data_IF_098137618067
#
_entry.id   IF_098137618067
#
_cell.length_a   1.000
_cell.length_b   1.000
_cell.length_c   1.000
_cell.angle_alpha   90.00
_cell.angle_beta   90.00
_cell.angle_gamma   90.00
#
_symmetry.space_group_name_H-M   'P 1'
#
loop_
_entity.id
_entity.type
_entity.pdbx_description
1 polymer ?
#
# COMPACT_ATOMS: atom_id res chain seq x y z
N UNK A 1 2.70 1.07 -17.42
CA UNK A 1 2.29 1.63 -16.05
C UNK A 1 4.03 1.73 -15.27
N UNK A 2 4.76 0.97 -15.18
CA UNK A 2 5.96 0.93 -14.24
C UNK A 2 7.36 1.91 -15.37
N UNK A 3 6.96 1.27 -16.20
CA UNK A 3 8.47 2.30 -16.89
C UNK A 3 8.07 4.12 -16.89
N UNK A 4 6.46 3.87 -16.95
CA UNK A 4 6.51 5.61 -16.25
C UNK A 4 6.39 6.10 -14.87
N UNK A 5 6.30 5.14 -14.06
CA UNK A 5 6.80 5.60 -12.46
C UNK A 5 7.98 5.44 -12.33
N UNK A 6 9.08 4.94 -13.10
CA UNK A 6 10.57 4.97 -13.07
C UNK A 6 11.22 5.90 -13.32
N UNK A 7 10.17 7.62 -14.02
CA UNK A 7 11.05 8.84 -13.67
C UNK A 7 12.06 8.57 -14.74
N UNK A 8 12.26 8.11 -16.22
CA UNK A 8 12.91 7.87 -16.98
C UNK A 8 14.06 6.69 -16.82
N UNK A 9 14.04 5.83 -15.89
CA UNK A 9 14.70 4.41 -15.51
C UNK A 9 14.11 3.25 -16.22
N UNK A 10 15.13 2.36 -16.74
CA UNK A 10 14.06 1.06 -17.52
C UNK A 10 13.65 0.20 -16.30
N UNK A 11 12.74 -0.84 -17.03
CA UNK A 11 12.16 -1.67 -15.75
C UNK A 11 13.34 -2.40 -15.99
N UNK A 12 14.23 -2.69 -16.53
CA UNK A 12 15.59 -3.87 -16.64
C UNK A 12 16.52 -3.40 -15.79
N UNK A 13 17.22 -1.98 -15.87
CA UNK A 13 17.68 -1.59 -14.73
C UNK A 13 16.92 -1.34 -13.36
N UNK A 14 15.48 -1.55 -13.59
CA UNK A 14 14.86 -1.52 -12.09
C UNK A 14 15.14 -2.83 -11.42
N UNK A 15 14.67 -3.92 -11.82
CA UNK A 15 14.65 -5.40 -12.31
C UNK A 15 16.08 -5.91 -11.74
N UNK A 16 17.22 -5.12 -12.27
CA UNK A 16 18.68 -5.75 -11.64
C UNK A 16 19.07 -5.01 -10.59
N UNK A 17 18.56 -3.70 -10.18
CA UNK A 17 19.25 -2.69 -9.52
C UNK A 17 18.64 -2.81 -7.88
N UNK A 18 17.14 -2.78 -8.24
CA UNK A 18 16.13 -2.35 -7.06
C UNK A 18 14.98 -3.78 -6.79
N UNK A 19 14.21 -4.08 -7.60
CA UNK A 19 13.58 -5.21 -7.40
C UNK A 19 13.94 -5.77 -6.43
N UNK A 20 13.83 -6.50 -4.81
CA UNK A 20 14.17 -7.35 -4.21
C UNK A 20 15.39 -6.84 -3.60
N UNK A 21 16.02 -5.66 -3.28
CA UNK A 21 17.15 -4.97 -2.78
C UNK A 21 16.87 -3.89 -2.37
N UNK A 22 16.45 -3.32 -2.76
CA UNK A 22 16.42 -1.43 -2.15
C UNK A 22 15.05 -0.81 -2.47
N UNK A 23 14.61 0.02 -1.63
CA UNK A 23 13.45 1.11 -1.94
C UNK A 23 13.72 1.83 -2.87
N UNK A 24 12.51 2.23 -3.79
CA UNK A 24 12.80 3.53 -4.83
C UNK A 24 11.39 3.98 -4.40
N UNK A 25 12.13 5.42 -4.52
CA UNK A 25 10.95 6.79 -4.28
C UNK A 25 10.96 7.54 -5.87
N UNK A 26 9.85 7.77 -6.52
CA UNK A 26 9.67 9.09 -6.91
C UNK A 26 8.67 10.01 -7.47
N UNK A 27 8.53 11.40 -7.44
CA UNK A 27 7.64 12.15 -7.33
C UNK A 27 6.99 11.94 -8.33
N UNK A 28 5.76 12.36 -8.40
CA UNK A 28 4.86 12.94 -9.38
C UNK A 28 4.84 11.99 -10.49
N UNK A 29 5.25 11.04 -10.56
CA UNK A 29 5.33 9.90 -11.99
C UNK A 29 4.18 8.81 -11.80
N UNK A 30 3.47 8.69 -10.60
CA UNK A 30 2.58 8.26 -10.72
C UNK A 30 0.70 8.89 -10.70
N UNK A 31 0.81 9.34 -11.77
CA UNK A 31 -0.49 10.61 -11.72
C UNK A 31 -1.53 9.63 -12.19
N UNK A 32 -1.13 8.85 -13.11
CA UNK A 32 -2.42 8.08 -13.46
C UNK A 32 -2.93 7.46 -12.30
N UNK A 33 -2.46 6.70 -11.59
CA UNK A 33 -3.29 6.27 -10.02
C UNK A 33 -4.39 7.06 -9.66
N UNK A 34 -4.10 8.47 -9.62
CA UNK A 34 -5.05 9.56 -9.09
C UNK A 34 -6.37 9.18 -9.98
N UNK A 35 -6.13 9.30 -10.90
CA UNK A 35 -7.48 8.32 -12.23
C UNK A 35 -7.89 7.18 -11.86
N UNK A 36 -6.96 6.27 -11.99
CA UNK A 36 -7.69 5.00 -11.25
C UNK A 36 -8.39 4.62 -9.63
N UNK A 37 -8.08 5.36 -8.58
CA UNK A 37 -8.51 5.31 -7.42
C UNK A 37 -8.84 6.76 -7.21
N UNK A 38 -9.29 7.25 -6.71
CA UNK A 38 -10.15 8.36 -6.10
C UNK A 38 -11.34 8.23 -5.25
N UNK A 39 -11.82 9.20 -4.72
CA UNK A 39 -13.17 9.38 -3.81
C UNK A 39 -14.43 8.34 -4.42
N UNK A 40 -14.86 8.66 -5.46
CA UNK A 40 -15.80 7.99 -6.38
C UNK A 40 -15.61 6.56 -6.67
N UNK A 41 -14.72 6.15 -7.13
CA UNK A 41 -13.97 4.93 -6.90
C UNK A 41 -14.07 4.21 -5.92
N UNK A 42 -13.44 4.75 -4.78
CA UNK A 42 -14.09 4.39 -3.52
C UNK A 42 -15.30 3.91 -3.26
N UNK A 43 -16.46 5.16 -3.12
CA UNK A 43 -17.79 5.14 -3.16
C UNK A 43 -18.63 4.02 -4.47
N UNK A 44 -17.70 3.40 -5.32
CA UNK A 44 -18.54 2.24 -5.95
C UNK A 44 -17.94 0.71 -5.26
N UNK A 45 -16.77 1.03 -4.77
CA UNK A 45 -15.64 0.24 -4.26
C UNK A 45 -16.83 -0.90 -2.86
N UNK A 46 -16.58 0.58 -2.05
CA UNK A 46 -17.64 -0.01 -0.54
C UNK A 46 -18.94 -0.10 -1.02
N UNK A 47 -19.91 -0.27 -1.91
CA UNK A 47 -21.16 -1.15 -2.50
C UNK A 47 -20.68 -1.95 -2.81
N UNK A 48 -19.46 -3.10 -3.19
CA UNK A 48 -19.33 -4.05 -3.52
C UNK A 48 -20.32 -5.45 -2.61
N UNK A 49 -20.91 -6.24 -3.23
CA UNK A 49 -21.45 -6.90 -2.01
C UNK A 49 -20.84 -7.71 -0.70
N UNK A 50 -19.38 -8.37 -1.70
CA UNK A 50 -18.81 -9.65 -0.92
C UNK A 50 -17.68 -8.61 -0.81
N UNK A 51 -17.44 -7.50 -0.21
CA UNK A 51 -16.33 -6.21 0.01
C UNK A 51 -15.17 -7.06 1.30
N UNK A 52 -14.58 -7.62 1.09
CA UNK A 52 -13.32 -7.87 1.27
C UNK A 52 -12.31 -6.63 1.82
N UNK A 53 -12.98 -6.06 3.72
CA UNK A 53 -12.29 -4.90 4.21
C UNK A 53 -12.05 -5.48 5.45
N UNK A 54 -10.90 -4.62 6.31
CA UNK A 54 -11.08 -4.18 7.64
C UNK A 54 -11.09 -2.62 8.05
N UNK A 55 -11.66 -2.28 9.11
CA UNK A 55 -11.91 -1.17 9.81
C UNK A 55 -10.29 -1.15 10.67
N UNK A 56 -9.61 -0.50 10.38
CA UNK A 56 -8.43 -0.20 11.25
C UNK A 56 -8.24 1.13 12.07
N UNK A 57 -7.71 1.03 13.44
CA UNK A 57 -7.35 2.15 14.10
C UNK A 57 -5.61 2.25 14.95
N UNK A 58 -4.77 2.86 14.92
CA UNK A 58 -3.72 3.20 15.19
C UNK A 58 -2.87 1.74 15.48
N UNK A 59 -2.83 1.32 14.14
CA UNK A 59 -2.22 -0.30 14.21
C UNK A 59 -3.21 -1.48 14.80
N UNK A 60 -4.43 -1.34 14.88
CA UNK A 60 -5.43 -2.33 15.18
C UNK A 60 -6.35 -2.43 14.50
N UNK A 61 -7.00 -3.81 14.21
CA UNK A 61 -8.20 -3.95 13.86
C UNK A 61 -9.30 -3.78 14.84
N UNK A 62 -10.46 -3.50 14.21
CA UNK A 62 -11.33 -3.15 14.66
C UNK A 62 -12.73 -3.96 14.50
N UNK A 63 -13.50 -4.45 15.79
CA UNK A 63 -15.00 -4.85 15.24
C UNK A 63 -15.73 -3.77 14.92
N UNK A 64 -15.80 -3.17 13.88
CA UNK A 64 -16.99 -2.57 13.44
C UNK A 64 -17.08 -2.98 12.15
N UNK A 65 -18.50 -2.55 11.81
CA UNK A 65 -19.22 -2.44 10.83
C UNK A 65 -18.64 -1.76 9.26
N UNK A 66 -18.33 -2.62 8.88
CA UNK A 66 -17.43 -2.17 7.10
C UNK A 66 -18.88 -0.81 6.40
N UNK A 67 -18.09 0.26 5.98
CA UNK A 67 -18.71 1.76 5.26
C UNK A 67 -19.32 0.51 4.19
N UNK A 68 -20.46 1.16 3.78
CA UNK A 68 -21.00 1.09 1.93
C UNK A 68 -20.95 2.17 1.51
N UNK A 69 -20.82 3.27 1.44
CA UNK A 69 -21.06 4.39 1.31
C UNK A 69 -19.66 5.46 1.83
N UNK A 70 -19.17 6.48 0.82
CA UNK A 70 -19.20 7.68 1.97
C UNK A 70 -19.47 8.38 2.76
N UNK A 71 -20.48 8.58 3.05
CA UNK A 71 -21.16 8.62 4.39
C UNK A 71 -20.97 8.08 5.55
N UNK A 72 -20.99 6.58 5.44
CA UNK A 72 -20.94 5.81 6.16
C UNK A 72 -19.04 5.87 6.99
N UNK A 73 -18.18 5.74 5.53
CA UNK A 73 -17.22 6.24 5.99
C UNK A 73 -16.76 7.43 6.53
N UNK A 74 -17.51 8.65 6.47
CA UNK A 74 -17.05 9.49 7.03
C UNK A 74 -17.57 9.36 8.61
N UNK A 75 -18.38 8.75 8.96
CA UNK A 75 -18.93 8.46 10.13
C UNK A 75 -17.50 8.12 11.13
N UNK A 76 -16.60 6.89 10.55
CA UNK A 76 -15.69 6.40 10.79
C UNK A 76 -14.56 6.99 10.65
N UNK A 77 -14.23 8.03 9.86
CA UNK A 77 -12.91 8.85 10.45
C UNK A 77 -13.61 10.16 11.00
N UNK A 78 -14.22 10.83 11.48
CA UNK A 78 -14.48 11.03 12.71
C UNK A 78 -14.49 10.21 14.55
N UNK A 79 -13.76 8.93 14.16
CA UNK A 79 -13.51 8.65 14.85
C UNK A 79 -12.26 7.97 15.21
N UNK A 80 -11.50 8.27 14.17
CA UNK A 80 -9.93 8.13 13.43
C UNK A 80 -10.00 7.00 13.00
N UNK A 81 -11.16 5.69 12.47
CA UNK A 81 -10.73 4.77 12.05
C UNK A 81 -10.85 4.96 10.72
N UNK A 82 -9.95 4.10 10.12
CA UNK A 82 -10.01 3.99 8.33
C UNK A 82 -10.42 2.65 7.91
N UNK A 83 -9.94 2.59 6.61
CA UNK A 83 -10.79 1.14 6.27
C UNK A 83 -9.23 0.82 5.03
N UNK A 84 -9.10 -0.63 5.05
CA UNK A 84 -8.26 -1.60 4.08
C UNK A 84 -9.04 -1.91 3.68
N UNK A 85 -9.45 -1.94 2.29
CA UNK A 85 -9.76 -2.83 1.11
C UNK A 85 -8.95 -3.95 0.76
N UNK A 86 -9.02 -5.06 0.75
CA UNK A 86 -8.18 -6.17 0.16
C UNK A 86 -8.81 -6.41 -1.07
N UNK A 87 -8.17 -7.14 -2.27
CA UNK A 87 -8.10 -7.79 -3.18
C UNK A 87 -9.11 -6.49 -4.28
N UNK A 88 -8.71 -5.33 -4.06
CA UNK A 88 -9.59 -4.54 -4.46
C UNK A 88 -9.62 -4.73 -6.34
N UNK A 89 -8.75 -4.99 -6.92
CA UNK A 89 -8.89 -5.44 -8.32
C UNK A 89 -10.19 -6.35 -8.80
N UNK A 90 -10.51 -7.09 -7.32
CA UNK A 90 -11.94 -7.81 -8.01
C UNK A 90 -13.30 -6.96 -8.06
N UNK A 91 -13.40 -5.55 -7.58
CA UNK A 91 -14.49 -4.61 -7.84
C UNK A 91 -14.53 -3.53 -8.67
N UNK A 92 -13.06 -3.40 -8.99
CA UNK A 92 -13.13 -2.22 -10.03
C UNK A 92 -12.07 -2.69 -11.24
N UNK A 93 -12.85 -2.50 -12.17
CA UNK A 93 -11.95 -2.97 -13.44
C UNK A 93 -10.58 -1.97 -13.73
N UNK A 94 -10.50 -0.99 -13.66
CA UNK A 94 -9.44 0.33 -13.63
C UNK A 94 -8.49 -0.58 -12.49
N UNK A 95 -8.54 -1.17 -11.17
CA UNK A 95 -7.97 -1.55 -10.56
C UNK A 95 -7.12 -2.85 -10.88
N UNK A 96 -8.25 -3.65 -11.72
CA UNK A 96 -7.50 -4.75 -12.12
C UNK A 96 -6.46 -4.42 -13.40
N UNK A 97 -7.13 -3.51 -14.31
CA UNK A 97 -6.42 -3.19 -14.97
C UNK A 97 -4.64 -2.85 -14.99
N UNK A 98 -4.54 -2.01 -13.53
CA UNK A 98 -2.85 -1.80 -12.81
C UNK A 98 -2.63 -2.84 -12.28
N UNK A 99 -3.17 -3.84 -11.69
CA UNK A 99 -2.72 -4.86 -11.14
C UNK A 99 -1.76 -6.37 -12.09
N UNK A 100 -2.70 -6.26 -13.84
CA UNK A 100 -2.38 -6.52 -14.68
C UNK A 100 -1.09 -6.10 -15.29
N UNK A 101 -1.37 -4.43 -15.63
CA UNK A 101 0.01 -3.73 -15.72
C UNK A 101 1.24 -3.92 -14.95
N UNK A 102 0.89 -3.81 -14.04
CA UNK A 102 2.51 -4.06 -12.93
C UNK A 102 2.61 -5.59 -13.06
N UNK A 103 2.06 -6.65 -13.20
CA UNK A 103 2.34 -8.16 -13.37
C UNK A 103 3.12 -8.23 -14.95
N UNK A 104 2.71 -7.64 -15.83
CA UNK A 104 3.72 -7.82 -16.77
C UNK A 104 5.06 -7.17 -16.24
N UNK A 105 5.53 -6.27 -16.06
CA UNK A 105 6.80 -5.42 -15.46
C UNK A 105 7.42 -6.33 -14.49
N UNK A 106 6.10 -7.36 -13.57
CA UNK A 106 7.13 -7.73 -12.52
C UNK A 106 6.52 -9.04 -12.11
N UNK A 107 7.15 -10.04 -12.31
CA UNK A 107 6.86 -11.38 -11.79
C UNK A 107 6.29 -12.18 -11.20
N UNK A 108 4.90 -12.57 -11.11
CA UNK A 108 4.54 -12.92 -9.65
C UNK A 108 2.56 -12.60 -9.67
N UNK A 109 2.12 -13.18 -8.93
CA UNK A 109 0.32 -12.84 -8.72
C UNK A 109 0.33 -11.34 -7.89
N UNK A 110 -0.24 -10.47 -8.49
CA UNK A 110 -0.64 -9.12 -8.33
C UNK A 110 -1.46 -9.03 -7.04
N UNK A 111 -1.87 -7.93 -6.24
CA UNK A 111 -3.08 -8.11 -5.37
C UNK A 111 -3.27 -6.39 -4.99
N UNK A 112 -4.31 -5.98 -5.38
CA UNK A 112 -4.94 -4.51 -5.02
C UNK A 112 -5.28 -4.46 -3.87
N UNK A 113 -4.49 -3.51 -3.00
CA UNK A 113 -4.73 -3.32 -1.50
C UNK A 113 -5.11 -1.51 -1.50
N UNK A 114 -6.33 -1.20 -1.20
CA UNK A 114 -6.64 0.35 -0.93
C UNK A 114 -6.28 0.63 0.69
N UNK A 115 -6.27 1.92 0.37
CA UNK A 115 -5.90 2.71 1.97
C UNK A 115 -6.16 3.73 2.57
N UNK A 116 -7.66 3.78 3.17
CA UNK A 116 -8.21 5.11 3.22
C UNK A 116 -7.90 5.04 4.99
N UNK A 117 -7.17 6.48 4.96
CA UNK A 117 -7.10 6.75 6.12
C UNK A 117 -7.05 8.16 6.38
N UNK A 118 -8.14 8.48 7.65
CA UNK A 118 -8.40 9.38 8.52
C UNK A 118 -6.35 10.25 8.72
N UNK A 119 -6.78 11.67 8.44
CA UNK A 119 -5.68 12.70 8.86
C UNK A 119 -5.53 12.44 10.71
N UNK A 120 -4.16 12.63 10.62
CA UNK A 120 -3.06 12.58 12.13
C UNK A 120 -3.37 10.94 12.23
N UNK A 121 -3.88 10.14 11.69
CA UNK A 121 -4.15 8.68 12.06
C UNK A 121 -2.95 7.45 10.93
N UNK A 122 -3.01 6.24 11.33
CA UNK A 122 -2.35 5.12 10.56
C UNK A 122 -3.32 3.94 11.10
N UNK A 123 -3.26 3.20 9.76
CA UNK A 123 -4.30 1.97 9.19
C UNK A 123 -3.37 0.97 10.56
N UNK A 124 -2.14 0.40 9.66
CA UNK A 124 -1.20 -0.71 10.36
C UNK A 124 0.25 0.16 11.33
N UNK A 125 0.83 -0.89 11.95
CA UNK A 125 1.88 -0.74 13.02
C UNK A 125 2.95 -0.77 12.03
N UNK A 126 3.87 -1.28 13.07
CA UNK A 126 4.73 -1.13 12.00
C UNK A 126 5.07 -2.74 11.45
N UNK A 127 5.43 -3.25 10.51
CA UNK A 127 5.40 -4.34 9.90
C UNK A 127 6.05 -4.55 8.66
N UNK A 128 6.07 -5.83 7.99
CA UNK A 128 6.49 -6.10 7.00
C UNK A 128 5.77 -7.00 5.96
N UNK A 129 5.78 -7.22 4.55
CA UNK A 129 4.58 -7.54 3.82
C UNK A 129 5.81 -9.28 3.25
N UNK A 130 5.12 -10.18 2.75
CA UNK A 130 5.85 -11.12 2.21
C UNK A 130 5.95 -10.55 0.50
N UNK A 131 5.43 -9.73 0.10
CA UNK A 131 5.59 -9.51 -1.38
C UNK A 131 6.12 -8.29 -2.18
N UNK A 132 6.27 -7.94 -2.87
CA UNK A 132 6.61 -6.47 -3.33
C UNK A 132 5.78 -5.68 -3.79
N UNK A 133 5.99 -4.68 -2.75
CA UNK A 133 4.93 -3.74 -2.50
C UNK A 133 5.31 -2.57 -3.10
N UNK A 134 4.36 -2.02 -4.16
CA UNK A 134 4.21 -0.81 -5.46
C UNK A 134 2.77 0.50 -4.51
N UNK A 135 3.62 1.33 -3.62
CA UNK A 135 2.42 2.34 -3.38
C UNK A 135 2.30 3.39 -4.05
N UNK A 136 1.48 3.83 -4.67
CA UNK A 136 0.71 4.99 -4.95
C UNK A 136 0.01 5.98 -4.09
N UNK A 137 0.17 6.77 -4.17
CA UNK A 137 -0.63 8.50 -3.71
C UNK A 137 -1.49 8.61 -4.37
N UNK A 138 -3.15 8.49 -4.07
CA UNK A 138 -4.01 8.91 -5.08
C UNK A 138 -4.67 10.24 -4.10
N UNK A 139 -4.93 11.12 -3.43
CA UNK A 139 -5.77 11.91 -2.49
C UNK A 139 -5.05 11.84 -0.90
N UNK A 140 -4.72 13.27 -0.79
CA UNK A 140 -4.27 13.50 0.50
C UNK A 140 -2.43 13.46 0.99
N UNK A 141 -2.14 13.23 1.86
CA UNK A 141 -0.02 13.17 1.70
C UNK A 141 -0.08 12.23 3.51
N UNK A 142 0.69 11.08 3.37
CA UNK A 142 1.07 10.03 4.34
C UNK A 142 2.74 10.10 3.96
N UNK A 143 3.34 10.19 5.67
CA UNK A 143 4.32 10.01 5.35
C UNK A 143 4.91 8.31 5.65
N UNK A 144 5.78 7.74 5.05
CA UNK A 144 6.18 6.45 4.92
C UNK A 144 7.36 6.78 6.30
N UNK A 145 7.86 5.76 6.67
CA UNK A 145 8.94 5.07 7.37
C UNK A 145 9.03 4.01 7.23
N UNK A 146 10.42 3.24 6.94
CA UNK A 146 10.66 2.34 6.70
C UNK A 146 12.56 1.87 6.96
N UNK A 147 12.63 0.56 6.78
CA UNK A 147 14.05 0.19 7.01
C UNK A 147 14.45 -1.09 7.24
N UNK A 148 15.70 -1.75 6.67
CA UNK A 148 15.57 -3.22 6.16
C UNK A 148 15.67 -4.01 7.14
N UNK A 149 15.16 -5.04 6.91
CA UNK A 149 14.54 -6.09 8.22
C UNK A 149 15.73 -6.88 8.29
N UNK A 150 16.29 -7.03 9.32
CA UNK A 150 17.51 -7.54 9.39
C UNK A 150 17.00 -8.76 10.65
N UNK A 151 15.88 -9.43 10.99
CA UNK A 151 15.63 -9.79 11.80
C UNK A 151 15.04 -11.31 11.51
N UNK A 152 14.32 -10.87 9.92
CA UNK A 152 13.61 -11.60 8.66
C UNK A 152 13.21 -11.47 7.54
N UNK A 153 15.02 -11.30 6.89
CA UNK A 153 15.33 -10.86 5.38
C UNK A 153 14.51 -11.18 4.29
N UNK A 154 13.84 -12.48 4.13
CA UNK A 154 13.03 -13.29 3.64
C UNK A 154 11.75 -14.13 3.84
N UNK A 155 11.03 -13.00 4.43
CA UNK A 155 9.73 -13.67 5.07
C UNK A 155 8.96 -14.67 4.06
N UNK A 156 8.63 -15.44 4.52
CA UNK A 156 7.64 -16.53 3.95
C UNK A 156 6.52 -16.32 3.57
N UNK A 157 5.73 -16.26 2.72
CA UNK A 157 4.24 -15.86 2.06
C UNK A 157 3.11 -16.39 2.60
N UNK A 158 2.65 -15.90 3.85
CA UNK A 158 1.40 -16.67 4.21
C UNK A 158 1.91 -17.02 5.80
N UNK A 159 3.38 -16.83 6.42
CA UNK A 159 3.20 -16.73 7.08
C UNK A 159 3.12 -15.55 8.01
N UNK A 160 2.86 -15.69 9.21
CA UNK A 160 2.63 -14.88 9.91
C UNK A 160 4.06 -14.12 10.83
N UNK A 161 4.22 -12.81 10.83
CA UNK A 161 5.43 -11.79 11.02
C UNK A 161 5.50 -12.60 12.38
N UNK A 162 6.25 -12.75 13.04
CA UNK A 162 7.08 -13.11 14.70
C UNK A 162 7.12 -11.92 15.20
N UNK A 163 6.79 -11.09 14.84
CA UNK A 163 7.71 -9.51 16.27
C UNK A 163 7.64 -9.66 16.92
N UNK A 164 7.13 -10.93 17.75
CA UNK A 164 8.29 -10.93 19.40
C UNK A 164 9.53 -11.31 19.38
N UNK A 165 10.07 -11.87 18.29
CA UNK A 165 11.27 -11.89 17.98
C UNK A 165 12.07 -10.24 17.63
N UNK A 166 11.54 -9.09 17.55
CA UNK A 166 11.69 -8.20 17.38
C UNK A 166 12.33 -6.98 18.51
N UNK A 167 13.50 -7.50 19.15
CA UNK A 167 14.14 -6.94 20.02
C UNK A 167 13.81 -4.82 20.01
N UNK A 168 15.14 -5.23 19.19
CA UNK A 168 15.39 -3.84 18.05
C UNK A 168 16.24 -4.35 16.35
N UNK A 169 15.55 -3.26 15.63
CA UNK A 169 16.20 -3.27 14.41
C UNK A 169 16.79 -2.20 14.55
N UNK A 170 18.37 -2.16 13.92
CA UNK A 170 19.85 -1.04 14.01
C UNK A 170 19.82 -0.68 12.88
N UNK A 171 19.01 -1.25 11.80
CA UNK A 171 19.11 -0.24 10.19
C UNK A 171 18.12 0.85 10.22
N UNK A 172 19.35 2.04 9.59
CA UNK A 172 19.31 3.28 9.20
C UNK A 172 17.62 3.53 9.06
N UNK A 173 16.93 4.42 9.85
CA UNK A 173 15.40 4.82 9.15
C UNK A 173 15.44 5.52 8.55
N UNK A 174 14.82 5.18 7.56
CA UNK A 174 14.45 6.01 5.94
C UNK A 174 13.27 6.65 6.19
N UNK A 175 13.11 7.84 5.44
CA UNK A 175 11.58 8.29 5.29
C UNK A 175 11.18 8.80 3.96
N UNK A 176 10.09 9.35 3.68
CA UNK A 176 9.47 9.55 2.76
C UNK A 176 8.19 10.38 2.79
N UNK A 177 7.63 11.38 2.15
CA UNK A 177 6.60 11.94 2.21
C UNK A 177 6.06 11.89 1.18
N UNK A 178 4.71 10.84 0.72
CA UNK A 178 4.10 10.91 -0.91
C UNK A 178 2.83 12.27 -0.92
N UNK A 179 3.02 12.73 -1.62
CA UNK A 179 1.61 12.96 -2.35
C UNK A 179 1.05 12.68 -3.51
N UNK A 180 -0.12 13.08 -3.66
CA UNK A 180 -0.68 12.61 -4.93
C UNK A 180 0.00 12.96 -6.02
N UNK A 181 -0.27 11.55 -6.78
CA UNK A 181 0.79 11.24 -7.78
C UNK A 181 2.17 11.05 -8.04
N UNK A 182 2.58 10.66 -6.46
CA UNK A 182 3.96 10.47 -5.89
C UNK A 182 4.00 8.37 -5.75
N UNK A 183 5.20 7.97 -5.48
CA UNK A 183 4.73 6.75 -5.35
C UNK A 183 6.11 6.14 -4.80
N UNK A 184 6.02 4.62 -4.14
CA UNK A 184 6.81 4.24 -3.29
C UNK A 184 7.01 2.61 -3.66
N UNK A 185 8.48 2.03 -3.77
CA UNK A 185 8.17 1.01 -3.93
C UNK A 185 8.89 0.04 -2.68
N UNK A 186 9.07 -0.75 -1.59
CA UNK A 186 9.22 -1.59 -0.91
C UNK A 186 9.65 -2.85 -1.18
N UNK A 187 10.92 -3.46 -1.43
CA UNK A 187 10.84 -4.80 -1.17
C UNK A 187 10.48 -5.67 -0.35
N UNK A 188 10.02 -6.92 -0.38
CA UNK A 188 9.70 -7.98 0.68
C UNK A 188 10.43 -8.21 1.75
N UNK A 189 9.16 -8.06 2.76
CA UNK A 189 10.28 -8.04 3.70
C UNK A 189 10.82 -6.80 4.76
N UNK A 190 10.53 -5.50 3.83
CA UNK A 190 11.09 -4.26 4.77
C UNK A 190 10.04 -4.04 5.70
N UNK A 191 10.79 -3.76 6.96
CA UNK A 191 10.26 -2.69 8.15
C UNK A 191 9.44 -1.65 7.38
N UNK A 192 8.51 -1.44 7.16
CA UNK A 192 7.60 0.20 7.47
C UNK A 192 6.46 0.09 8.23
N UNK A 193 5.91 1.90 8.23
CA UNK A 193 4.70 2.32 8.55
C UNK A 193 3.93 3.51 8.07
N UNK A 194 3.23 3.59 7.72
CA UNK A 194 2.63 4.94 7.01
C UNK A 194 1.23 5.75 7.81
N UNK A 195 2.18 7.44 8.12
CA UNK A 195 1.06 8.02 8.80
C UNK A 195 0.84 9.06 8.09
N UNK A 196 -1.19 9.70 8.13
CA UNK A 196 -1.61 10.26 7.24
C UNK A 196 -1.11 11.24 8.07
N UNK A 197 -1.28 12.70 7.01
CA UNK A 197 -1.39 13.95 7.30
C UNK A 197 -2.30 14.68 7.77
N UNK A 198 -2.72 14.22 6.69
CA UNK A 198 -4.67 14.46 6.42
C UNK A 198 -5.42 13.53 5.74
N UNK A 199 -6.83 13.18 5.52
CA UNK A 199 -7.73 12.53 4.85
C UNK A 199 -6.99 12.08 3.77
N UNK A 200 -6.68 10.81 3.33
CA UNK A 200 -5.55 10.17 2.84
C UNK A 200 -6.44 8.90 2.14
N UNK A 201 -5.59 8.69 0.64
CA UNK A 201 -6.07 7.90 0.01
C UNK A 201 -5.06 7.18 -0.66
N UNK A 202 -4.69 5.88 -0.82
CA UNK A 202 -3.33 4.94 -1.31
C UNK A 202 -3.61 3.59 -2.01
N UNK A 203 -3.27 3.08 -3.29
CA UNK A 203 -3.21 2.10 -3.29
C UNK A 203 -1.77 1.23 -3.35
N UNK A 204 -1.93 0.78 -2.89
CA UNK A 204 -0.41 -0.46 -2.29
C UNK A 204 -0.70 -2.12 -3.20
N UNK A 205 0.15 -1.95 -4.12
CA UNK A 205 -0.26 -3.33 -5.24
C UNK A 205 1.33 -4.35 -4.99
N UNK A 206 0.47 -5.06 -4.18
CA UNK A 206 1.52 -6.68 -3.98
C UNK A 206 1.74 -7.42 -4.78
N UNK A 207 3.12 -7.72 -4.72
CA UNK A 207 3.45 -8.71 -5.95
C UNK A 207 3.93 -10.25 -4.83
N UNK A 208 3.30 -11.03 -5.07
CA UNK A 208 3.96 -12.40 -4.20
C UNK A 208 4.67 -13.17 -5.63
N UNK A 209 6.05 -13.30 -5.11
CA UNK A 209 6.56 -13.89 -6.17
C UNK A 209 6.16 -15.16 -6.82
N UNK A 210 6.53 -16.03 -8.39
CA UNK A 210 6.00 -17.30 -8.31
C UNK A 210 6.87 -18.35 -7.70
N UNK A 211 6.27 -19.29 -7.14
CA UNK A 211 6.88 -20.23 -6.46
C UNK A 211 7.54 -21.56 -7.61
#
# INVERSE_FOLDING_TARGET
MLGEWLAGSSIDRFRAEQLGRAPFASPGTAREAIARFDWDTLDRVLRAPDLDALVVRRGRAEDVALPRDLATLRALFARELGVVVRRAERHDHALAAMAHDLARDVPGEAHVQLFVTPGRSHGFGWHYDAEEVFIAQTAGSKTYYFRRNTIDPDPTPGAQPDFARVREETTPLMSCTLVAGDWLYLPRGWWHVAKAIEDSLSISIGITPPR
#
